data_IF_745272947222
#
_entry.id   IF_745272947222
#
_cell.length_a   1.000
_cell.length_b   1.000
_cell.length_c   1.000
_cell.angle_alpha   90.00
_cell.angle_beta   90.00
_cell.angle_gamma   90.00
#
_symmetry.space_group_name_H-M   'P 1'
#
loop_
_entity.id
_entity.type
_entity.pdbx_description
1 polymer ?
#
# COMPACT_ATOMS: atom_id res chain seq x y z
N UNK A 1 16.53 -29.76 -0.25
CA UNK A 1 16.01 -28.41 -0.42
C UNK A 1 14.74 -28.86 -0.62
N UNK A 2 13.39 -27.96 -0.07
CA UNK A 2 12.44 -28.12 -0.05
C UNK A 2 11.93 -27.48 -1.76
N UNK A 3 12.00 -26.52 -2.02
CA UNK A 3 11.73 -25.48 -3.26
C UNK A 3 13.23 -25.42 -4.18
N UNK A 4 13.84 -25.91 -5.31
CA UNK A 4 15.03 -24.37 -6.09
C UNK A 4 13.87 -23.88 -7.25
N UNK A 5 14.30 -22.68 -7.44
CA UNK A 5 14.18 -21.44 -8.36
C UNK A 5 15.35 -21.24 -9.50
N UNK A 6 15.30 -22.18 -10.89
CA UNK A 6 16.51 -22.48 -11.48
C UNK A 6 16.56 -21.33 -12.67
N UNK A 7 17.24 -20.88 -13.23
CA UNK A 7 17.48 -19.75 -13.72
C UNK A 7 16.82 -18.55 -13.62
N UNK A 8 16.78 -18.12 -12.60
CA UNK A 8 16.35 -17.03 -12.20
C UNK A 8 17.30 -15.79 -12.70
N UNK A 9 16.05 -14.82 -12.70
CA UNK A 9 17.27 -13.48 -13.37
C UNK A 9 16.90 -12.50 -12.12
N UNK A 10 18.15 -12.09 -11.34
CA UNK A 10 17.80 -11.06 -10.12
C UNK A 10 18.10 -9.27 -10.73
N UNK A 11 17.24 -8.62 -10.02
CA UNK A 11 17.68 -7.44 -10.27
C UNK A 11 19.11 -6.71 -10.31
N UNK A 12 19.21 -5.66 -11.12
CA UNK A 12 20.73 -5.41 -11.60
C UNK A 12 21.98 -6.58 -11.77
N UNK A 13 21.31 -8.00 -11.81
CA UNK A 13 22.24 -8.99 -12.37
C UNK A 13 22.12 -9.51 -14.16
N UNK A 14 23.24 -9.62 -14.30
CA UNK A 14 23.65 -10.13 -15.80
C UNK A 14 23.74 -11.56 -16.45
N UNK A 15 23.72 -12.36 -14.94
CA UNK A 15 23.74 -14.13 -14.99
C UNK A 15 22.22 -14.28 -14.33
N UNK A 16 21.69 -15.23 -15.07
CA UNK A 16 21.42 -16.27 -14.33
C UNK A 16 21.45 -16.80 -13.06
N UNK A 17 20.92 -17.34 -12.07
CA UNK A 17 21.03 -17.91 -10.80
C UNK A 17 19.67 -18.83 -10.18
N UNK A 18 20.45 -19.66 -9.24
CA UNK A 18 19.38 -21.01 -8.56
C UNK A 18 19.10 -19.90 -7.25
N UNK A 19 17.73 -20.63 -7.16
CA UNK A 19 17.41 -20.00 -5.49
C UNK A 19 17.16 -20.97 -4.85
N UNK A 20 18.00 -21.56 -4.09
CA UNK A 20 17.25 -22.55 -2.83
C UNK A 20 16.77 -22.37 -2.07
N UNK A 21 15.33 -22.84 -1.69
CA UNK A 21 14.66 -22.58 -0.37
C UNK A 21 14.40 -24.46 0.05
N UNK A 22 14.55 -23.62 1.63
CA UNK A 22 14.28 -24.28 2.74
C UNK A 22 13.69 -24.24 3.76
N UNK A 23 12.49 -24.70 4.04
CA UNK A 23 11.14 -24.45 5.10
C UNK A 23 10.74 -23.10 4.26
N UNK A 24 10.66 -21.82 4.97
CA UNK A 24 10.22 -20.48 5.35
C UNK A 24 11.41 -20.05 4.76
N UNK A 25 12.42 -20.47 4.60
CA UNK A 25 13.96 -19.80 4.78
C UNK A 25 14.08 -19.86 2.88
N UNK A 26 15.45 -18.60 2.08
CA UNK A 26 15.79 -18.52 1.22
C UNK A 26 17.38 -19.68 1.87
N UNK A 27 17.90 -20.45 1.41
CA UNK A 27 18.78 -20.75 2.25
C UNK A 27 20.31 -20.96 1.09
N UNK A 28 20.07 -20.33 -0.03
CA UNK A 28 21.52 -20.11 -0.74
C UNK A 28 20.74 -19.66 -1.96
N UNK A 29 21.57 -18.76 -2.87
CA UNK A 29 21.56 -18.22 -3.95
C UNK A 29 22.64 -18.08 -4.68
N UNK A 30 23.30 -18.80 -6.22
CA UNK A 30 23.86 -19.02 -6.71
C UNK A 30 23.95 -19.20 -8.54
N UNK A 31 25.14 -19.21 -8.93
CA UNK A 31 24.99 -19.31 -10.15
C UNK A 31 24.61 -20.95 -10.86
N UNK A 32 24.77 -22.09 -10.16
CA UNK A 32 24.46 -23.19 -9.97
C UNK A 32 24.48 -23.52 -8.83
N UNK A 33 23.28 -24.47 -7.87
CA UNK A 33 23.08 -25.17 -6.71
C UNK A 33 23.13 -26.68 -7.01
N UNK A 34 24.04 -27.24 -6.37
CA UNK A 34 24.63 -28.61 -6.58
C UNK A 34 23.43 -29.76 -6.25
N UNK A 35 23.18 -30.36 -6.55
CA UNK A 35 21.97 -30.99 -6.11
C UNK A 35 20.38 -30.55 -6.94
N UNK A 36 19.23 -31.85 -6.23
CA UNK A 36 17.66 -31.10 -6.72
C UNK A 36 17.23 -30.92 -5.67
N UNK A 37 16.01 -30.29 -5.43
CA UNK A 37 14.47 -30.38 -4.83
C UNK A 37 13.56 -31.31 -4.65
N UNK A 38 12.66 -31.63 -3.53
CA UNK A 38 11.41 -32.35 -3.64
C UNK A 38 10.86 -31.44 -4.45
N UNK A 39 10.26 -29.52 -4.82
CA UNK A 39 10.02 -29.32 -6.01
C UNK A 39 10.85 -28.32 -6.72
N UNK A 40 10.68 -28.25 -8.20
CA UNK A 40 11.95 -27.66 -9.20
C UNK A 40 11.04 -27.10 -9.95
N UNK A 41 10.46 -25.65 -9.97
CA UNK A 41 11.20 -24.69 -10.96
C UNK A 41 11.86 -23.98 -12.10
N UNK A 42 11.70 -24.16 -13.55
CA UNK A 42 12.84 -23.05 -14.25
C UNK A 42 12.22 -21.69 -14.41
N UNK A 43 12.61 -20.75 -13.88
CA UNK A 43 12.13 -19.31 -14.27
C UNK A 43 12.52 -18.96 -15.80
N UNK A 44 13.22 -19.62 -16.51
CA UNK A 44 13.75 -19.97 -18.09
C UNK A 44 14.28 -18.39 -18.19
N UNK A 45 15.13 -17.58 -17.39
CA UNK A 45 16.01 -16.35 -17.19
C UNK A 45 15.05 -15.35 -16.86
N UNK A 46 13.52 -15.35 -16.69
CA UNK A 46 12.92 -14.50 -15.79
C UNK A 46 12.91 -13.83 -14.90
N UNK A 47 12.80 -12.61 -14.82
CA UNK A 47 12.91 -11.80 -13.36
C UNK A 47 12.25 -12.66 -11.90
N UNK A 48 12.78 -12.66 -10.73
CA UNK A 48 12.74 -12.99 -9.66
C UNK A 48 12.59 -11.84 -8.71
N UNK A 49 11.54 -11.72 -8.20
CA UNK A 49 11.15 -10.78 -7.42
C UNK A 49 11.15 -11.22 -6.33
N UNK A 50 11.47 -10.49 -4.64
CA UNK A 50 10.40 -11.15 -3.42
C UNK A 50 9.71 -10.16 -4.00
N UNK A 51 8.83 -11.18 -2.61
CA UNK A 51 7.63 -10.41 -2.70
C UNK A 51 6.65 -9.24 -2.49
N UNK A 52 5.55 -8.95 -3.22
CA UNK A 52 5.34 -7.67 -3.52
C UNK A 52 4.44 -6.88 -2.57
N UNK A 53 4.39 -5.58 -2.49
CA UNK A 53 3.55 -5.00 -1.04
C UNK A 53 2.64 -4.33 -1.56
N UNK A 54 1.32 -3.92 -0.59
CA UNK A 54 0.24 -3.14 -0.97
C UNK A 54 0.24 -2.54 0.40
N UNK A 55 0.60 -1.30 0.66
CA UNK A 55 0.50 -0.86 1.95
C UNK A 55 -0.59 0.26 2.02
N UNK A 56 -1.46 0.27 1.19
CA UNK A 56 -2.42 1.17 1.81
C UNK A 56 -3.70 0.32 0.76
N UNK A 57 -4.70 -0.34 1.32
CA UNK A 57 -5.63 -0.43 0.75
C UNK A 57 -7.28 -0.40 1.24
N UNK A 58 -7.83 0.06 0.93
CA UNK A 58 -9.77 0.34 1.73
C UNK A 58 -10.26 -1.42 1.34
N UNK A 59 -9.89 -2.35 2.01
CA UNK A 59 -10.41 -3.66 1.80
C UNK A 59 -12.23 -3.72 2.56
N UNK A 60 -12.26 -2.44 3.12
CA UNK A 60 -13.27 -2.81 3.90
C UNK A 60 -14.71 -2.17 2.80
N UNK A 61 -13.89 -1.00 2.25
CA UNK A 61 -15.49 -0.68 0.99
C UNK A 61 -14.60 -1.65 -0.89
N UNK A 62 -13.73 -2.23 -0.87
CA UNK A 62 -13.58 -2.86 -1.75
C UNK A 62 -15.05 -3.82 -2.56
N UNK A 63 -15.07 -3.23 -3.94
CA UNK A 63 -16.52 -3.76 -4.29
C UNK A 63 -17.95 -3.48 -3.91
N UNK A 64 -17.81 -2.10 -2.98
CA UNK A 64 -19.13 -1.69 -3.07
C UNK A 64 -20.35 -1.24 -4.06
N UNK A 65 -18.85 -0.71 -5.10
CA UNK A 65 -19.59 -0.40 -6.35
C UNK A 65 -20.85 -1.56 -7.10
N UNK A 66 -20.16 -2.97 -6.43
CA UNK A 66 -21.17 -3.75 -6.81
C UNK A 66 -22.34 -3.90 -6.22
N UNK A 67 -22.58 -3.10 -4.63
CA UNK A 67 -23.98 -3.51 -4.44
C UNK A 67 -24.76 -2.04 -3.65
N UNK A 68 -23.87 -1.28 -3.63
CA UNK A 68 -24.35 0.13 -3.45
C UNK A 68 -25.80 0.35 -4.60
N UNK A 69 -26.52 1.34 -4.33
CA UNK A 69 -27.24 1.50 -5.04
C UNK A 69 -26.41 2.70 -6.09
N UNK A 70 -26.64 2.76 -7.16
CA UNK A 70 -26.04 4.39 -7.78
C UNK A 70 -26.42 5.12 -7.36
N UNK A 71 -25.84 6.32 -7.46
CA UNK A 71 -25.37 7.68 -7.00
C UNK A 71 -26.36 8.57 -8.35
N UNK A 72 -27.65 8.89 -8.37
CA UNK A 72 -28.45 8.88 -9.24
C UNK A 72 -28.63 10.84 -9.54
N UNK A 73 -28.78 11.34 -8.65
CA UNK A 73 -28.17 12.64 -8.91
C UNK A 73 -26.97 13.36 -9.22
N UNK A 74 -25.78 12.34 -8.96
CA UNK A 74 -24.31 12.85 -9.00
C UNK A 74 -23.81 13.93 -8.39
N UNK A 75 -24.53 13.78 -7.12
CA UNK A 75 -24.29 14.76 -6.59
C UNK A 75 -23.37 14.60 -4.80
N UNK A 76 -22.18 14.95 -4.29
CA UNK A 76 -21.74 14.59 -2.95
C UNK A 76 -22.91 14.55 -2.29
N UNK A 77 -23.74 15.33 -1.80
CA UNK A 77 -24.27 14.44 -0.59
C UNK A 77 -24.93 13.16 -0.82
N UNK A 78 -25.81 13.09 -1.98
CA UNK A 78 -26.07 11.45 -2.05
C UNK A 78 -25.02 10.45 -2.18
N UNK A 79 -23.96 10.21 -2.96
CA UNK A 79 -22.73 9.78 -2.43
C UNK A 79 -22.61 9.55 -0.97
N UNK A 80 -22.26 10.47 0.26
CA UNK A 80 -22.18 10.35 1.40
C UNK A 80 -23.28 9.62 2.10
N UNK A 81 -24.59 9.88 1.60
CA UNK A 81 -25.84 9.27 2.22
C UNK A 81 -25.83 7.41 2.14
N UNK A 82 -25.90 7.60 0.29
CA UNK A 82 -25.85 5.97 -0.08
C UNK A 82 -24.23 5.38 1.33
N UNK A 83 -23.14 5.92 1.19
CA UNK A 83 -22.11 5.09 2.02
C UNK A 83 -22.79 5.06 3.17
N UNK A 84 -22.97 6.27 4.16
CA UNK A 84 -23.10 6.23 5.24
C UNK A 84 -24.77 5.08 5.71
N UNK A 85 -25.36 4.93 5.42
CA UNK A 85 -25.95 3.99 5.06
C UNK A 85 -26.01 2.81 5.05
N UNK A 86 -24.81 2.20 4.11
CA UNK A 86 -23.96 1.17 3.95
C UNK A 86 -23.62 0.73 5.07
N UNK A 87 -22.58 1.96 5.36
CA UNK A 87 -21.57 1.42 6.74
C UNK A 87 -22.36 1.12 8.33
N UNK A 88 -23.03 1.90 8.35
CA UNK A 88 -24.36 1.43 9.95
C UNK A 88 -24.71 0.09 9.52
N UNK A 89 -24.94 -0.65 8.83
CA UNK A 89 -25.39 -1.75 8.48
C UNK A 89 -24.38 -2.96 7.53
N UNK A 90 -23.06 -2.88 7.70
CA UNK A 90 -21.65 -3.78 7.90
C UNK A 90 -22.06 -4.86 8.22
N UNK A 91 -22.18 -5.98 7.73
CA UNK A 91 -21.99 -7.31 7.83
C UNK A 91 -20.45 -7.80 8.05
N UNK A 92 -19.97 -7.74 9.32
CA UNK A 92 -18.22 -8.14 8.86
C UNK A 92 -18.03 -9.48 8.34
N UNK A 93 -19.05 -10.23 8.11
CA UNK A 93 -18.74 -12.05 7.45
C UNK A 93 -18.79 -11.14 5.82
N UNK A 94 -19.44 -10.16 5.07
CA UNK A 94 -20.02 -9.52 3.92
C UNK A 94 -18.41 -9.06 3.72
N UNK A 95 -17.72 -7.89 4.68
CA UNK A 95 -16.69 -7.22 4.39
C UNK A 95 -15.62 -8.29 4.10
N UNK A 96 -15.47 -9.21 5.53
CA UNK A 96 -14.33 -10.12 5.00
C UNK A 96 -14.49 -11.12 3.74
N UNK A 97 -15.73 -11.08 3.11
CA UNK A 97 -16.24 -11.88 1.58
C UNK A 97 -15.86 -10.70 0.39
N UNK A 98 -15.79 -9.50 0.66
CA UNK A 98 -15.33 -8.55 -0.50
C UNK A 98 -13.93 -8.56 -0.37
N UNK A 99 -13.45 -8.50 1.07
CA UNK A 99 -11.63 -8.28 1.30
C UNK A 99 -11.38 -9.94 0.77
N UNK A 100 -11.57 -10.38 0.82
CA UNK A 100 -11.15 -11.89 0.23
C UNK A 100 -11.09 -11.88 -1.47
N UNK A 101 -12.05 -11.83 -2.06
CA UNK A 101 -12.18 -11.78 -3.30
C UNK A 101 -11.04 -10.49 -3.90
N UNK A 102 -10.76 -9.67 -3.58
CA UNK A 102 -9.45 -8.65 -3.66
C UNK A 102 -8.24 -9.07 -3.42
N UNK A 103 -7.73 -9.52 -2.17
CA UNK A 103 -7.08 -9.90 -1.90
C UNK A 103 -6.25 -11.08 -2.79
N UNK A 104 -7.08 -11.91 -2.80
CA UNK A 104 -6.94 -13.04 -3.64
C UNK A 104 -5.96 -12.77 -4.86
N UNK A 105 -6.98 -11.76 -5.57
CA UNK A 105 -6.44 -11.10 -6.71
C UNK A 105 -5.05 -10.57 -6.74
N UNK A 106 -4.41 -9.74 -5.65
CA UNK A 106 -3.86 -8.93 -5.02
C UNK A 106 -2.36 -10.68 -4.73
N UNK A 107 -2.89 -11.72 -4.35
CA UNK A 107 -1.80 -12.51 -4.15
C UNK A 107 -1.35 -13.40 -5.24
N UNK A 108 -2.52 -13.68 -6.41
CA UNK A 108 -2.36 -14.20 -7.64
C UNK A 108 -1.47 -12.58 -8.57
N UNK A 109 -1.51 -11.86 -7.94
CA UNK A 109 -0.83 -10.00 -8.45
C UNK A 109 0.72 -10.08 -7.90
N UNK A 110 1.25 -11.08 -7.04
CA UNK A 110 2.44 -11.22 -6.56
C UNK A 110 2.72 -10.50 -5.16
N UNK A 111 1.53 -9.95 -4.72
CA UNK A 111 1.40 -9.23 -3.24
C UNK A 111 1.59 -10.23 -1.86
N UNK A 112 2.43 -10.10 -1.71
CA UNK A 112 2.41 -11.35 -0.12
C UNK A 112 2.30 -10.63 1.16
N UNK A 113 2.07 -9.19 1.06
CA UNK A 113 1.85 -8.70 2.13
C UNK A 113 1.10 -7.18 2.39
N UNK A 114 0.20 -7.06 2.92
CA UNK A 114 -0.78 -6.20 2.58
C UNK A 114 -0.96 -5.23 3.67
N UNK A 115 -1.64 -4.01 3.99
CA UNK A 115 -1.88 -3.71 5.09
C UNK A 115 -3.24 -2.60 4.51
N UNK A 116 -3.94 -3.32 5.49
CA UNK A 116 -5.47 -2.71 5.18
C UNK A 116 -6.30 -1.79 6.01
N UNK A 117 -7.02 -0.57 5.53
CA UNK A 117 -7.31 0.30 6.13
C UNK A 117 -8.94 -0.01 6.69
N UNK A 118 -9.23 -0.11 7.62
CA UNK A 118 -10.62 -0.17 7.77
C UNK A 118 -11.30 1.13 8.88
N UNK A 119 -12.43 1.27 8.06
CA UNK A 119 -13.18 2.35 9.15
C UNK A 119 -13.78 2.28 10.40
N UNK A 120 -13.16 2.77 11.27
CA UNK A 120 -13.91 2.89 12.61
C UNK A 120 -14.06 4.01 12.90
N UNK A 121 -15.48 4.14 13.69
CA UNK A 121 -16.01 5.64 14.15
C UNK A 121 -17.07 5.29 14.36
N UNK A 122 -17.91 6.52 14.48
CA UNK A 122 -19.51 5.83 15.25
C UNK A 122 -20.30 6.00 14.44
N UNK A 123 -20.26 5.89 13.27
CA UNK A 123 -21.41 5.19 11.86
C UNK A 123 -21.69 3.94 11.98
N UNK A 124 -20.29 3.07 11.96
CA UNK A 124 -19.87 1.90 11.47
C UNK A 124 -19.55 0.68 12.72
N UNK A 125 -19.09 1.62 14.37
CA UNK A 125 -18.71 0.59 15.12
C UNK A 125 -17.34 -0.03 14.80
N UNK A 126 -16.66 -0.66 15.36
CA UNK A 126 -16.35 -1.85 14.75
C UNK A 126 -16.40 -3.11 13.75
N UNK A 127 -17.31 -2.96 12.88
CA UNK A 127 -18.10 -3.29 12.07
C UNK A 127 -16.77 -4.06 10.90
N UNK A 128 -16.20 -3.21 10.10
CA UNK A 128 -15.26 -3.04 9.17
C UNK A 128 -13.96 -3.20 9.58
N UNK A 129 -13.46 -3.30 11.23
CA UNK A 129 -12.30 -3.67 11.23
C UNK A 129 -12.74 -5.30 11.86
N UNK A 130 -13.76 -6.04 11.80
CA UNK A 130 -13.60 -6.95 12.05
C UNK A 130 -13.97 -8.07 11.13
N UNK A 131 -14.60 -6.80 10.23
CA UNK A 131 -14.48 -7.76 8.84
C UNK A 131 -13.28 -8.20 8.27
N UNK A 132 -12.24 -7.33 8.69
CA UNK A 132 -10.78 -7.97 8.23
C UNK A 132 -9.99 -7.81 9.11
N UNK A 133 -9.76 -8.15 10.14
CA UNK A 133 -9.55 -9.30 10.99
C UNK A 133 -10.23 -10.72 10.41
N UNK A 134 -11.20 -10.51 10.24
CA UNK A 134 -11.92 -12.43 9.65
C UNK A 134 -11.18 -12.38 8.55
N UNK A 135 -10.99 -11.23 7.46
CA UNK A 135 -10.75 -12.00 5.87
C UNK A 135 -9.27 -11.96 6.12
N UNK A 136 -8.06 -11.28 7.53
CA UNK A 136 -6.86 -11.77 7.55
C UNK A 136 -6.55 -13.08 7.81
N UNK A 137 -7.53 -14.18 9.07
CA UNK A 137 -7.42 -15.16 9.12
C UNK A 137 -7.65 -16.06 7.96
N UNK A 138 -8.68 -15.73 6.95
CA UNK A 138 -9.06 -16.41 5.98
C UNK A 138 -7.72 -16.44 5.11
N UNK A 139 -7.19 -15.58 4.96
CA UNK A 139 -6.13 -14.86 4.54
C UNK A 139 -4.44 -15.34 4.44
N UNK A 140 -4.38 -16.14 5.69
CA UNK A 140 -3.18 -15.93 6.68
C UNK A 140 -2.13 -17.52 5.80
N UNK A 141 -2.49 -17.97 5.38
CA UNK A 141 -1.70 -19.49 4.32
C UNK A 141 -1.15 -18.34 3.02
N UNK A 142 -2.06 -17.62 2.31
CA UNK A 142 -1.45 -17.35 1.35
C UNK A 142 -0.84 -15.61 1.52
N UNK A 143 -0.80 -15.18 2.52
CA UNK A 143 -0.71 -13.81 2.53
C UNK A 143 -0.47 -12.90 3.86
N UNK A 144 0.75 -12.37 4.05
CA UNK A 144 1.18 -11.57 5.33
C UNK A 144 0.00 -10.24 5.50
N UNK A 145 -1.17 -9.73 6.81
CA UNK A 145 -2.07 -8.91 6.47
C UNK A 145 -1.71 -8.02 7.75
N UNK A 146 -1.29 -6.67 7.69
CA UNK A 146 -2.15 -5.47 9.03
C UNK A 146 -3.18 -4.99 8.68
N UNK A 147 -3.66 -4.39 9.92
CA UNK A 147 -5.07 -4.05 9.25
C UNK A 147 -4.86 -2.41 10.24
N UNK A 148 -5.53 -1.30 10.07
CA UNK A 148 -5.20 -0.30 10.46
C UNK A 148 -6.42 0.23 11.04
N UNK A 149 -6.59 0.74 11.81
CA UNK A 149 -7.59 1.63 12.93
C UNK A 149 -7.79 2.88 11.95
N UNK A 150 -8.83 3.11 11.07
CA UNK A 150 -8.51 3.98 10.70
C UNK A 150 -10.06 5.16 10.57
N UNK A 151 -9.96 6.30 11.33
CA UNK A 151 -11.11 7.13 12.08
C UNK A 151 -11.87 7.97 10.30
N UNK A 152 -11.82 7.43 9.48
CA UNK A 152 -12.94 8.01 8.10
C UNK A 152 -13.48 9.57 8.56
N UNK A 153 -14.31 9.36 9.33
CA UNK A 153 -15.10 10.57 9.69
C UNK A 153 -14.12 11.60 10.63
N UNK A 154 -12.54 11.67 10.54
CA UNK A 154 -12.08 12.18 11.66
C UNK A 154 -11.91 11.70 13.29
N UNK A 155 -11.05 12.44 14.16
CA UNK A 155 -10.99 11.85 15.14
C UNK A 155 -11.38 12.99 16.65
N UNK A 156 -11.86 14.41 16.13
CA UNK A 156 -11.99 15.11 16.98
C UNK A 156 -13.38 15.78 16.95
N UNK A 157 -13.90 15.63 15.60
CA UNK A 157 -15.32 15.80 14.85
C UNK A 157 -16.14 14.97 15.06
N UNK A 158 -15.64 13.65 15.76
CA UNK A 158 -16.61 12.18 15.68
C UNK A 158 -16.01 11.95 17.20
N UNK A 159 -17.28 12.68 18.07
CA UNK A 159 -16.84 11.96 19.29
C UNK A 159 -17.19 10.78 20.14
N UNK A 160 -16.20 10.10 20.27
CA UNK A 160 -16.26 8.32 20.66
C UNK A 160 -15.08 7.78 19.53
N UNK A 161 -15.07 8.10 18.41
CA UNK A 161 -13.83 7.68 17.65
C UNK A 161 -12.59 7.07 18.40
N UNK A 162 -11.85 7.74 18.91
CA UNK A 162 -10.68 7.48 19.56
C UNK A 162 -10.90 6.64 20.53
N UNK A 163 -12.31 6.40 21.41
CA UNK A 163 -12.24 4.78 22.14
C UNK A 163 -12.57 3.79 21.34
N UNK A 164 -13.51 3.94 19.95
CA UNK A 164 -13.51 3.13 19.21
C UNK A 164 -12.32 2.32 18.40
N UNK A 165 -11.29 3.65 17.79
CA UNK A 165 -9.56 3.17 17.92
C UNK A 165 -9.14 2.27 18.45
N UNK A 166 -9.08 2.53 20.00
CA UNK A 166 -8.30 1.82 21.26
C UNK A 166 -9.24 0.72 21.14
N UNK A 167 -10.37 0.16 21.13
CA UNK A 167 -11.02 -1.08 20.61
C UNK A 167 -10.54 -2.07 19.86
N UNK A 168 -10.74 -1.25 18.69
CA UNK A 168 -10.14 -1.90 17.16
C UNK A 168 -8.86 -2.51 17.61
N UNK A 169 -8.04 -1.78 17.94
CA UNK A 169 -6.61 -2.37 18.37
C UNK A 169 -6.51 -3.14 18.89
N UNK A 170 -7.63 -2.98 20.41
CA UNK A 170 -7.27 -4.20 21.57
C UNK A 170 -8.27 -5.60 21.22
N UNK A 171 -8.72 -5.66 19.93
CA UNK A 171 -9.40 -6.44 19.26
C UNK A 171 -8.01 -7.16 18.37
N UNK A 172 -7.48 -6.08 17.64
CA UNK A 172 -5.98 -6.92 17.18
C UNK A 172 -5.87 -6.37 15.51
N UNK A 173 -6.14 -4.92 15.53
CA UNK A 173 -5.79 -4.50 14.35
C UNK A 173 -3.91 -3.68 14.68
N UNK A 174 -3.14 -3.85 14.30
CA UNK A 174 -1.87 -3.60 13.89
C UNK A 174 -1.36 -2.33 13.82
N UNK A 175 -2.16 -1.33 13.30
CA UNK A 175 -1.30 -0.06 12.89
C UNK A 175 -2.69 1.24 13.33
N UNK A 176 -2.30 2.39 14.14
CA UNK A 176 -2.67 3.50 14.02
C UNK A 176 -3.22 4.07 12.56
N UNK A 177 -4.17 4.31 12.55
CA UNK A 177 -4.71 4.92 11.54
C UNK A 177 -4.90 6.66 11.83
N UNK A 178 -5.07 7.12 11.01
CA UNK A 178 -5.59 9.04 11.08
C UNK A 178 -6.02 10.08 9.92
N UNK A 179 -6.98 10.77 9.89
CA UNK A 179 -7.15 11.46 8.80
C UNK A 179 -7.41 13.34 9.25
N UNK A 180 -6.48 13.56 9.77
CA UNK A 180 -5.87 14.95 10.02
C UNK A 180 -6.54 16.16 9.80
N UNK A 181 -6.42 16.09 8.43
CA UNK A 181 -6.56 16.93 7.28
C UNK A 181 -8.83 17.64 6.99
N UNK A 182 -9.01 16.11 7.68
CA UNK A 182 -10.25 16.54 7.31
C UNK A 182 -11.09 17.07 8.55
N UNK A 183 -10.16 17.33 9.41
CA UNK A 183 -11.05 17.75 11.10
C UNK A 183 -11.64 19.02 10.36
N UNK A 184 -12.08 20.11 10.91
CA UNK A 184 -12.47 21.42 10.85
C UNK A 184 -11.65 22.97 10.87
N UNK A 185 -10.79 22.69 11.78
CA UNK A 185 -9.76 23.54 12.52
C UNK A 185 -8.47 23.00 12.43
N UNK A 186 -7.43 23.53 11.99
CA UNK A 186 -6.06 23.10 11.69
C UNK A 186 -5.52 22.90 13.84
N UNK A 187 -6.23 23.40 14.66
CA UNK A 187 -5.67 23.41 16.40
C UNK A 187 -6.58 21.76 16.19
N UNK A 188 -7.88 21.41 15.72
CA UNK A 188 -8.40 19.90 16.20
C UNK A 188 -7.81 19.11 15.30
N UNK A 189 -7.15 19.34 13.59
CA UNK A 189 -6.37 18.60 13.18
C UNK A 189 -4.86 17.77 13.93
N UNK A 190 -4.08 19.51 14.30
CA UNK A 190 -2.97 18.91 15.70
C UNK A 190 -3.45 18.04 16.80
N UNK A 191 -4.49 18.29 17.38
CA UNK A 191 -5.06 17.30 18.48
C UNK A 191 -5.05 15.69 17.97
N UNK A 192 -5.91 15.87 16.32
CA UNK A 192 -6.15 14.52 16.13
C UNK A 192 -4.37 13.59 15.83
N UNK A 193 -3.51 14.27 15.42
CA UNK A 193 -2.44 13.80 15.44
C UNK A 193 -1.84 13.14 17.01
N UNK A 194 -2.17 14.03 18.03
CA UNK A 194 -1.72 13.69 18.71
C UNK A 194 -2.26 13.03 19.69
N UNK A 195 -3.17 13.05 19.52
CA UNK A 195 -4.51 11.63 20.15
C UNK A 195 -3.82 10.01 19.11
N UNK A 196 -3.56 10.06 17.96
CA UNK A 196 -3.13 8.87 17.20
C UNK A 196 -1.71 8.60 17.65
N UNK A 197 -0.53 9.85 18.29
CA UNK A 197 0.56 8.99 18.60
C UNK A 197 0.42 8.74 20.39
N UNK A 198 -0.51 9.27 20.76
CA UNK A 198 -0.73 8.90 22.40
C UNK A 198 -1.45 7.43 22.14
N UNK A 199 -2.12 6.72 21.29
CA UNK A 199 -2.93 5.57 21.16
C UNK A 199 -1.33 4.63 20.76
N UNK A 200 -0.40 4.89 19.67
CA UNK A 200 0.30 4.31 18.99
C UNK A 200 1.38 3.95 20.42
N UNK A 201 2.10 4.67 21.10
CA UNK A 201 2.76 4.92 22.07
C UNK A 201 2.27 4.37 22.79
N UNK A 202 0.86 4.27 23.80
CA UNK A 202 0.19 3.32 24.26
C UNK A 202 0.58 1.56 24.07
N UNK A 203 0.55 1.18 22.89
CA UNK A 203 0.01 0.14 22.18
C UNK A 203 1.37 -0.24 21.62
N UNK A 204 2.48 0.49 21.61
CA UNK A 204 3.64 0.53 20.91
C UNK A 204 3.10 -0.43 19.35
N UNK A 205 2.36 0.64 18.66
CA UNK A 205 1.87 0.21 17.48
C UNK A 205 2.64 1.24 16.12
N UNK A 206 2.64 1.28 14.62
CA UNK A 206 3.13 1.87 14.05
C UNK A 206 2.04 2.96 13.63
N UNK A 207 2.07 4.05 13.11
CA UNK A 207 0.90 5.06 12.57
C UNK A 207 1.47 5.40 11.00
N UNK A 208 -0.26 5.10 10.47
CA UNK A 208 -0.03 5.08 9.23
C UNK A 208 -1.86 6.21 8.94
N UNK A 209 -0.71 7.66 8.54
CA UNK A 209 -2.47 8.54 8.25
C UNK A 209 -2.56 8.73 6.51
N UNK A 210 -3.79 9.30 6.67
CA UNK A 210 -4.18 9.94 5.55
C UNK A 210 -4.18 11.81 6.00
N UNK A 211 -2.52 12.32 4.67
CA UNK A 211 -2.17 13.47 5.70
C UNK A 211 -2.41 14.37 4.10
N UNK A 212 -3.42 15.37 4.11
CA UNK A 212 -3.35 16.60 3.20
C UNK A 212 -3.71 15.83 1.94
N UNK A 213 -4.75 15.36 2.07
CA UNK A 213 -5.29 14.44 0.81
C UNK A 213 -6.45 15.59 0.10
N UNK A 214 -6.10 16.88 -0.29
CA UNK A 214 -6.46 17.92 -0.86
C UNK A 214 -5.72 18.58 -1.86
N UNK A 215 -6.12 19.60 -2.41
CA UNK A 215 -5.93 20.59 -3.34
C UNK A 215 -5.53 21.83 -2.82
N UNK A 216 -5.58 22.17 -1.65
CA UNK A 216 -5.79 23.22 -0.68
C UNK A 216 -4.01 23.52 0.01
N UNK A 217 -3.39 24.45 -0.88
CA UNK A 217 -1.88 24.95 -0.10
C UNK A 217 -1.51 25.05 0.98
N UNK A 218 -3.13 25.43 2.01
CA UNK A 218 -3.24 25.39 3.06
C UNK A 218 -3.60 24.79 4.37
N UNK A 219 -3.71 23.16 3.66
CA UNK A 219 -3.56 22.13 4.35
C UNK A 219 -2.02 21.28 4.30
N UNK A 220 -1.81 21.39 6.12
CA UNK A 220 -0.46 21.35 6.05
C UNK A 220 -0.02 20.55 7.55
N UNK A 221 -1.06 19.70 7.78
CA UNK A 221 -0.90 18.41 8.47
C UNK A 221 0.57 17.61 8.61
N UNK A 222 0.95 17.55 7.34
CA UNK A 222 2.29 16.93 7.08
C UNK A 222 3.32 17.31 7.94
N UNK A 223 3.77 18.88 8.30
CA UNK A 223 4.41 19.41 8.58
C UNK A 223 4.71 19.31 10.26
N UNK A 224 3.00 19.21 10.77
CA UNK A 224 3.34 19.06 12.21
C UNK A 224 3.43 18.08 12.48
N UNK A 225 3.11 16.19 11.59
CA UNK A 225 3.41 15.12 11.72
C UNK A 225 4.65 14.99 11.65
N UNK A 226 5.88 15.46 10.39
CA UNK A 226 6.81 15.75 10.35
C UNK A 226 7.44 16.15 11.96
N UNK A 227 7.42 17.12 12.24
CA UNK A 227 7.70 17.81 13.88
C UNK A 227 7.44 16.52 14.66
N UNK A 228 6.18 16.47 14.68
CA UNK A 228 5.64 15.49 16.15
C UNK A 228 6.49 14.00 15.86
N UNK A 229 6.75 13.48 15.30
CA UNK A 229 7.72 12.20 14.61
C UNK A 229 9.17 12.52 15.04
N UNK A 230 9.58 13.45 14.82
CA UNK A 230 11.14 13.84 15.66
C UNK A 230 10.99 14.10 16.89
N UNK A 231 9.90 15.01 17.36
CA UNK A 231 10.09 15.37 18.84
C UNK A 231 9.45 14.08 19.95
N UNK A 232 8.79 12.78 19.47
CA UNK A 232 8.96 11.56 19.93
C UNK A 232 9.82 10.67 19.90
N UNK A 233 10.35 10.90 18.90
CA UNK A 233 11.44 10.34 18.47
C UNK A 233 10.62 8.51 17.71
N UNK A 234 9.90 8.73 17.03
CA UNK A 234 9.30 8.26 16.26
C UNK A 234 9.43 7.50 14.77
N UNK A 235 10.84 7.80 14.82
CA UNK A 235 11.49 7.74 13.62
C UNK A 235 11.25 6.62 12.49
N UNK A 236 10.60 6.35 11.55
CA UNK A 236 10.32 4.90 10.59
C UNK A 236 9.04 4.19 11.26
N UNK A 237 8.62 5.05 12.15
CA UNK A 237 6.97 4.09 12.83
C UNK A 237 5.72 4.81 11.83
N UNK A 238 6.35 5.78 11.50
CA UNK A 238 5.49 6.74 10.65
C UNK A 238 5.01 7.16 9.18
N UNK A 239 3.68 6.30 8.47
CA UNK A 239 3.82 6.68 7.22
C UNK A 239 2.59 7.66 7.36
N UNK A 240 2.76 9.00 5.91
CA UNK A 240 1.85 9.64 5.63
C UNK A 240 1.22 9.15 4.44
N UNK A 241 0.10 9.02 3.66
CA UNK A 241 -0.62 8.81 2.69
C UNK A 241 -0.91 10.33 2.22
N UNK A 242 -1.28 9.97 0.49
CA UNK A 242 -1.21 11.21 -0.36
C UNK A 242 -1.08 12.48 -0.21
N UNK A 243 -0.26 13.22 0.67
CA UNK A 243 0.14 14.26 0.91
C UNK A 243 0.10 15.06 -0.72
N UNK A 244 -1.41 14.98 -0.86
CA UNK A 244 -1.68 15.73 -2.68
C UNK A 244 -1.84 17.79 -2.10
N UNK A 245 -1.90 18.09 -1.06
CA UNK A 245 -1.70 19.44 -1.11
C UNK A 245 -0.34 19.92 -1.14
N UNK A 246 1.27 19.17 -1.23
CA UNK A 246 1.96 19.51 -1.63
C UNK A 246 2.40 19.77 -3.45
N UNK A 247 1.33 19.54 -3.97
CA UNK A 247 1.44 19.66 -5.63
C UNK A 247 1.28 21.06 -5.50
N UNK A 248 0.28 21.83 -4.32
CA UNK A 248 0.02 23.59 -4.19
C UNK A 248 0.49 23.69 -3.91
N UNK A 249 1.32 23.39 -2.88
CA UNK A 249 2.50 24.15 -1.98
C UNK A 249 3.65 25.51 -2.88
N UNK A 250 3.63 26.79 -2.31
CA UNK A 250 4.68 27.57 -2.62
C UNK A 250 5.73 26.68 -2.76
N UNK A 251 6.68 26.82 -3.20
CA UNK A 251 8.27 26.17 -3.37
C UNK A 251 8.74 26.14 -2.19
N UNK A 252 9.11 27.62 -1.84
CA UNK A 252 10.01 27.40 -0.47
C UNK A 252 9.61 26.86 0.94
N UNK A 253 7.83 26.68 0.89
CA UNK A 253 7.41 25.68 2.08
C UNK A 253 7.88 24.22 1.74
N UNK A 254 7.32 23.95 -0.01
CA UNK A 254 7.73 22.56 -0.12
C UNK A 254 9.28 22.18 0.49
N UNK A 255 9.94 22.96 -0.14
CA UNK A 255 11.49 22.43 0.13
C UNK A 255 11.66 22.23 1.95
N UNK A 256 11.11 23.12 2.33
CA UNK A 256 11.03 23.12 4.28
C UNK A 256 10.59 21.69 4.58
N UNK A 257 9.29 21.31 4.07
CA UNK A 257 8.44 20.59 4.34
C UNK A 257 9.45 18.89 3.81
N UNK A 258 9.62 18.70 2.33
CA UNK A 258 10.54 17.84 1.94
C UNK A 258 11.86 17.36 3.13
N UNK A 259 12.15 18.61 3.46
CA UNK A 259 13.52 18.17 4.42
C UNK A 259 12.85 17.70 5.79
N UNK A 260 12.18 18.38 6.05
CA UNK A 260 11.38 17.93 7.68
C UNK A 260 10.61 16.37 7.91
N UNK A 261 10.40 16.04 6.49
CA UNK A 261 9.63 14.63 6.10
C UNK A 261 10.81 13.56 5.91
N UNK A 262 12.19 13.74 5.33
CA UNK A 262 12.85 13.19 5.45
C UNK A 262 13.73 12.89 6.74
N UNK A 263 13.86 13.90 7.27
CA UNK A 263 14.64 13.86 8.71
C UNK A 263 13.98 13.39 9.36
N UNK A 264 12.67 13.52 9.57
CA UNK A 264 11.53 12.90 10.55
C UNK A 264 11.59 11.28 10.01
N UNK A 265 12.56 10.98 9.29
CA UNK A 265 11.73 9.59 8.62
C UNK A 265 11.05 8.60 8.44
N UNK A 266 9.41 9.81 8.06
CA UNK A 266 8.40 9.83 7.87
C UNK A 266 8.40 8.93 6.30
N UNK A 267 7.62 7.92 6.32
CA UNK A 267 7.37 7.43 4.92
C UNK A 267 6.38 8.20 4.42
N UNK A 268 6.40 8.82 2.85
CA UNK A 268 5.39 8.90 2.01
C UNK A 268 4.76 8.08 1.30
N UNK A 269 3.41 7.57 1.45
CA UNK A 269 2.60 6.89 0.09
C UNK A 269 1.37 7.61 -0.78
N UNK A 270 2.29 7.42 -1.84
CA UNK A 270 1.62 8.15 -3.12
C UNK A 270 0.49 6.89 -3.83
N UNK A 271 -0.44 7.57 -3.71
CA UNK A 271 -1.42 6.43 -4.49
C UNK A 271 -2.23 6.96 -5.71
N UNK A 272 -0.95 6.47 -6.76
CA UNK A 272 -1.04 7.57 -8.21
C UNK A 272 -2.59 7.32 -8.83
N UNK A 273 -3.57 6.08 -8.88
CA UNK A 273 -4.20 6.42 -9.37
C UNK A 273 -5.67 7.01 -8.37
N UNK A 274 -5.52 6.70 -6.74
CA UNK A 274 -6.99 7.82 -6.88
C UNK A 274 -6.01 9.22 -6.67
N UNK A 275 -5.04 9.76 -6.65
CA UNK A 275 -4.75 11.17 -6.50
C UNK A 275 -5.55 11.84 -8.04
N UNK A 276 -4.93 10.92 -8.88
CA UNK A 276 -5.43 11.56 -10.25
C UNK A 276 -6.66 11.96 -10.21
N UNK A 277 -7.52 10.53 -9.89
CA UNK A 277 -9.34 10.56 -9.75
C UNK A 277 -9.90 11.53 -8.97
N UNK A 278 -9.10 11.87 -7.56
CA UNK A 278 -9.88 12.85 -6.87
C UNK A 278 -9.43 13.94 -6.84
N UNK A 279 -8.19 14.30 -6.80
CA UNK A 279 -7.47 15.93 -7.13
C UNK A 279 -8.20 16.58 -8.09
N UNK A 280 -7.53 18.14 -8.30
CA UNK A 280 -7.73 18.82 -9.43
C UNK A 280 -9.66 18.89 -9.66
N UNK A 281 -10.02 18.66 -9.11
CA UNK A 281 -11.59 18.35 -9.66
C UNK A 281 -12.32 20.18 -9.66
N UNK A 282 -11.48 20.98 -9.11
CA UNK A 282 -11.91 22.17 -8.73
C UNK A 282 -11.19 22.84 -9.93
N UNK A 283 -9.65 22.58 -10.40
CA UNK A 283 -9.21 23.23 -11.57
C UNK A 283 -10.08 23.40 -12.48
N UNK A 284 -9.59 24.43 -13.48
CA UNK A 284 -10.08 24.78 -14.72
C UNK A 284 -9.22 24.23 -15.58
N UNK A 285 -8.47 24.90 -16.05
CA UNK A 285 -6.53 24.58 -16.75
C UNK A 285 -5.59 25.61 -16.92
N UNK A 286 -4.68 25.09 -16.75
CA UNK A 286 -4.76 23.95 -16.81
C UNK A 286 -4.31 22.99 -15.34
N UNK A 287 -5.33 21.55 -14.95
CA UNK A 287 -5.22 20.84 -14.50
C UNK A 287 -4.19 20.15 -13.77
N UNK A 288 -3.82 20.51 -11.99
CA UNK A 288 -3.00 19.63 -11.56
C UNK A 288 -2.88 18.61 -11.59
N UNK A 289 -2.12 17.74 -11.20
CA UNK A 289 -1.83 15.81 -10.99
C UNK A 289 -2.21 15.77 -9.89
N UNK A 290 -2.01 16.15 -8.69
CA UNK A 290 -2.12 16.55 -7.54
C UNK A 290 -1.81 15.09 -6.36
N UNK A 291 -0.60 14.66 -7.05
CA UNK A 291 0.46 14.21 -6.02
C UNK A 291 1.74 14.99 -5.40
N UNK A 292 1.90 13.99 -4.36
CA UNK A 292 2.76 14.20 -3.82
C UNK A 292 4.42 14.72 -4.22
N UNK A 293 5.36 15.76 -4.25
CA UNK A 293 6.28 15.80 -5.09
C UNK A 293 7.56 14.65 -4.69
N UNK A 294 6.90 13.67 -4.62
CA UNK A 294 7.92 12.09 -4.75
C UNK A 294 9.20 12.63 -5.62
N UNK A 295 9.51 13.28 -6.71
CA UNK A 295 11.67 13.30 -7.48
C UNK A 295 11.63 14.10 -5.96
N UNK A 296 11.51 15.55 -5.51
CA UNK A 296 12.00 15.88 -4.35
C UNK A 296 12.25 14.62 -2.78
N UNK A 297 11.00 14.51 -2.95
CA UNK A 297 11.19 13.30 -1.55
C UNK A 297 12.70 12.37 -1.80
N UNK A 298 12.44 11.72 -2.92
CA UNK A 298 13.24 11.06 -3.29
C UNK A 298 14.85 11.09 -3.30
N UNK A 299 15.14 12.48 -3.56
CA UNK A 299 16.21 13.38 -4.53
C UNK A 299 16.81 13.66 -2.34
N UNK A 300 15.91 13.76 -1.64
CA UNK A 300 16.42 14.27 -0.47
C UNK A 300 16.09 13.22 0.55
N UNK A 301 16.00 11.91 0.39
CA UNK A 301 16.42 10.68 0.60
C UNK A 301 15.31 10.20 1.70
N UNK A 302 13.98 10.69 1.72
CA UNK A 302 12.87 10.04 2.32
C UNK A 302 12.15 8.71 1.55
N UNK A 303 11.72 8.27 2.58
CA UNK A 303 10.71 6.66 1.76
C UNK A 303 9.91 6.66 1.15
N UNK A 304 9.88 6.38 -0.35
CA UNK A 304 8.40 6.62 -0.60
C UNK A 304 7.94 5.43 -0.93
N UNK A 305 6.46 4.99 -1.25
CA UNK A 305 5.86 4.07 -1.84
C UNK A 305 4.71 4.57 -2.28
N UNK A 306 4.51 3.29 -3.24
CA UNK A 306 2.87 3.20 -3.75
C UNK A 306 2.19 2.17 -3.37
N UNK A 307 0.50 2.81 -3.74
CA UNK A 307 -0.35 1.25 -3.66
C UNK A 307 -1.97 1.74 -4.15
N UNK A 308 -2.02 0.66 -4.26
CA UNK A 308 -3.73 0.59 -4.68
C UNK A 308 -4.64 1.61 -4.53
N UNK A 309 -4.95 1.41 -2.99
CA UNK A 309 -5.71 2.40 -2.74
C UNK A 309 -7.13 1.68 -2.71
N UNK A 310 -7.78 2.24 -3.75
CA UNK A 310 -9.55 1.70 -3.48
C UNK A 310 -9.79 0.58 -4.74
N UNK A 311 -10.62 0.17 -5.44
CA UNK A 311 -11.13 -1.24 -5.45
C UNK A 311 -12.25 -1.06 -6.02
N UNK A 312 -13.36 -0.75 -7.27
CA UNK A 312 -14.57 -0.41 -7.13
C UNK A 312 -15.52 -0.34 -6.15
N UNK A 313 -15.30 1.04 -5.48
CA UNK A 313 -16.03 1.84 -4.10
C UNK A 313 -16.21 2.90 -5.29
N UNK A 314 -17.31 3.44 -3.89
CA UNK A 314 -17.90 4.95 -4.33
C UNK A 314 -16.96 6.15 -4.51
N UNK A 315 -15.18 6.10 -4.29
CA UNK A 315 -14.17 6.89 -4.83
C UNK A 315 -13.35 6.16 -5.50
N UNK A 316 -13.41 5.03 -5.94
CA UNK A 316 -12.65 4.70 -7.40
C UNK A 316 -13.15 3.20 -8.14
N UNK A 317 -14.23 3.37 -9.40
CA UNK A 317 -14.79 3.00 -10.08
C UNK A 317 -13.71 1.55 -10.64
N UNK A 318 -12.43 1.59 -10.93
CA UNK A 318 -11.28 0.73 -11.15
C UNK A 318 -11.13 0.04 -9.97
N UNK A 319 -9.65 -0.62 -10.68
CA UNK A 319 -8.70 -0.70 -9.35
C UNK A 319 -8.59 -2.20 -10.10
N UNK A 320 -7.21 -2.91 -9.95
CA UNK A 320 -6.32 -4.37 -10.46
C UNK A 320 -5.53 -4.42 -9.26
N UNK A 321 -5.42 -4.80 -7.94
CA UNK A 321 -4.60 -4.85 -6.96
C UNK A 321 -3.37 -5.56 -7.09
N UNK A 322 -2.74 -4.78 -8.09
CA UNK A 322 -1.52 -5.35 -8.52
C UNK A 322 -0.15 -3.99 -8.68
N UNK A 323 0.87 -4.42 -7.47
CA UNK A 323 1.60 -3.54 -7.38
C UNK A 323 2.78 -2.90 -8.54
N UNK A 324 2.43 -3.74 -9.70
CA UNK A 324 3.45 -3.43 -11.11
C UNK A 324 2.76 -2.40 -11.50
N UNK A 325 1.29 -2.28 -11.43
CA UNK A 325 0.64 -1.80 -12.17
C UNK A 325 0.84 -0.40 -11.54
N UNK A 326 0.36 -0.30 -9.61
CA UNK A 326 1.04 0.96 -9.12
C UNK A 326 1.90 1.80 -9.78
N UNK A 327 3.21 0.72 -9.54
CA UNK A 327 4.43 1.27 -9.74
C UNK A 327 4.68 1.69 -11.75
N UNK A 328 4.23 0.94 -12.39
CA UNK A 328 3.85 1.85 -13.70
C UNK A 328 2.89 2.82 -13.34
N UNK A 329 2.27 3.43 -12.76
CA UNK A 329 1.07 4.64 -13.07
C UNK A 329 1.93 5.75 -11.85
N UNK A 330 2.78 5.21 -10.94
CA UNK A 330 3.76 6.09 -10.53
C UNK A 330 4.76 7.06 -11.51
N UNK A 331 5.51 5.89 -12.02
CA UNK A 331 6.26 6.36 -12.98
C UNK A 331 5.92 7.50 -13.57
N UNK A 332 4.67 7.42 -14.70
CA UNK A 332 3.93 8.21 -15.24
C UNK A 332 3.76 9.21 -14.50
N UNK A 333 3.21 9.31 -13.28
CA UNK A 333 2.71 10.60 -12.72
C UNK A 333 4.07 11.47 -12.26
N UNK A 334 4.85 10.77 -11.45
CA UNK A 334 6.29 11.36 -11.22
C UNK A 334 7.03 11.66 -11.87
N UNK A 335 6.70 11.40 -13.28
CA UNK A 335 7.89 11.22 -14.18
C UNK A 335 9.31 10.46 -14.01
N UNK A 336 9.45 9.64 -13.83
CA UNK A 336 10.33 8.32 -13.03
C UNK A 336 10.59 7.77 -14.53
N UNK A 337 11.19 7.78 -15.34
CA UNK A 337 11.11 7.10 -16.89
C UNK A 337 12.87 6.88 -16.94
N UNK A 338 13.88 7.41 -16.19
CA UNK A 338 15.40 7.04 -16.34
C UNK A 338 15.65 5.83 -16.44
N UNK A 339 16.86 4.77 -16.17
CA UNK A 339 16.67 3.51 -16.50
C UNK A 339 17.16 3.18 -14.55
N UNK A 340 17.42 4.22 -14.00
CA UNK A 340 17.57 4.06 -12.35
C UNK A 340 16.20 4.45 -11.61
N UNK A 341 15.17 5.47 -12.86
CA UNK A 341 14.39 5.66 -11.67
C UNK A 341 13.37 4.41 -11.70
N UNK A 342 13.61 4.00 -12.89
CA UNK A 342 12.86 2.71 -12.85
C UNK A 342 13.17 1.36 -11.82
N UNK A 343 13.87 1.71 -11.53
CA UNK A 343 14.68 1.00 -10.27
C UNK A 343 13.98 1.33 -8.77
N UNK A 344 13.85 2.53 -8.24
CA UNK A 344 13.21 3.19 -7.54
C UNK A 344 11.93 3.33 -7.70
N UNK A 345 11.21 3.11 -8.20
CA UNK A 345 9.83 2.66 -8.78
C UNK A 345 9.80 1.63 -8.76
N UNK A 346 10.45 0.60 -8.65
CA UNK A 346 9.95 -0.87 -8.32
C UNK A 346 10.40 -1.18 -7.02
N UNK A 347 11.34 -0.55 -6.75
CA UNK A 347 11.49 0.11 -5.22
C UNK A 347 10.30 -0.02 -4.11
N UNK A 348 9.51 1.37 -4.91
CA UNK A 348 8.27 1.43 -3.67
C UNK A 348 7.13 0.60 -3.72
N UNK A 349 7.38 -0.86 -4.09
CA UNK A 349 6.44 -1.63 -4.16
C UNK A 349 7.23 -2.75 -3.71
N UNK A 350 8.94 -2.61 -3.40
CA UNK A 350 9.08 -3.61 -2.44
C UNK A 350 10.09 -3.74 -1.46
N UNK A 351 11.12 -3.14 -1.22
CA UNK A 351 12.54 -2.64 -0.60
C UNK A 351 12.13 -1.69 0.43
N UNK A 352 11.36 -0.51 -0.43
CA UNK A 352 10.87 1.05 0.60
C UNK A 352 9.55 0.50 0.86
N UNK A 353 8.81 -0.28 0.45
CA UNK A 353 7.41 -1.18 1.07
C UNK A 353 8.00 -1.79 2.40
N UNK A 354 8.67 -2.55 2.64
CA UNK A 354 9.09 -3.68 3.42
C UNK A 354 9.97 -2.55 4.20
N UNK A 355 10.58 -1.85 4.12
CA UNK A 355 10.89 -0.79 5.33
C UNK A 355 9.75 0.26 5.92
N UNK A 356 8.69 0.46 4.94
CA UNK A 356 7.78 1.14 5.52
C UNK A 356 6.66 0.32 6.74
N UNK A 357 7.00 -1.04 6.41
CA UNK A 357 5.94 -2.19 7.24
C UNK A 357 7.16 -2.45 8.44
N UNK A 358 8.43 -2.15 8.28
CA UNK A 358 9.52 -2.51 9.35
C UNK A 358 9.42 -4.21 9.42
N UNK A 359 9.86 -4.68 8.43
CA UNK A 359 10.29 -6.07 7.52
C UNK A 359 11.57 -6.29 7.53
N UNK A 360 12.23 -6.89 8.30
CA UNK A 360 13.60 -6.82 8.68
C UNK A 360 14.32 -8.17 7.39
N UNK A 361 13.48 -8.98 7.75
CA UNK A 361 14.03 -10.15 6.53
C UNK A 361 13.47 -10.73 5.43
N UNK A 362 13.14 -9.36 4.76
CA UNK A 362 13.12 -9.25 3.24
C UNK A 362 14.07 -9.07 2.48
N UNK A 363 14.20 -9.51 1.28
CA UNK A 363 14.83 -9.72 -0.16
C UNK A 363 15.05 -11.20 -1.11
N UNK A 364 16.12 -11.07 -1.82
CA UNK A 364 16.47 -12.32 -2.48
C UNK A 364 18.07 -12.42 -2.64
N UNK A 365 18.64 -13.30 -0.35
CA UNK A 365 19.83 -13.60 -0.26
C UNK A 365 19.64 -14.47 0.83
N UNK A 366 20.62 -15.35 1.10
CA UNK A 366 20.67 -16.64 2.34
C UNK A 366 19.72 -15.63 3.43
N UNK A 367 19.14 -16.71 4.12
CA UNK A 367 18.49 -16.26 5.58
C UNK A 367 17.15 -15.28 5.55
N UNK A 368 16.64 -14.77 4.19
CA UNK A 368 15.97 -14.05 3.95
C UNK A 368 14.57 -15.24 3.56
N UNK A 369 12.99 -14.69 4.13
CA UNK A 369 12.06 -14.88 3.87
C UNK A 369 12.15 -15.73 2.41
N UNK A 370 11.85 -17.12 2.10
CA UNK A 370 10.92 -17.68 0.54
C UNK A 370 9.69 -16.87 0.49
N UNK A 371 9.69 -15.42 0.30
CA UNK A 371 8.86 -14.62 -0.48
C UNK A 371 9.18 -14.09 -2.02
N UNK A 372 9.06 -15.21 -2.65
CA UNK A 372 9.27 -14.90 -3.95
C UNK A 372 8.54 -14.77 -5.51
N UNK A 373 8.62 -14.07 -6.36
CA UNK A 373 7.77 -13.97 -7.27
C UNK A 373 8.46 -14.30 -8.78
N UNK A 374 7.84 -14.82 -9.12
CA UNK A 374 8.57 -15.19 -10.95
C UNK A 374 7.81 -14.46 -12.10
N UNK A 375 8.48 -13.59 -12.49
CA UNK A 375 7.62 -12.46 -13.27
C UNK A 375 7.60 -13.05 -14.53
N UNK A 376 6.58 -12.83 -15.64
CA UNK A 376 6.62 -13.16 -16.71
C UNK A 376 7.27 -12.36 -17.68
N UNK A 377 8.51 -11.78 -17.28
CA UNK A 377 9.41 -10.42 -18.04
C UNK A 377 10.77 -10.66 -17.81
N UNK A 378 11.84 -10.71 -17.93
CA UNK A 378 12.96 -10.80 -18.18
C UNK A 378 13.65 -9.16 -17.29
N UNK A 379 13.39 -8.47 -16.97
CA UNK A 379 13.66 -7.17 -16.53
C UNK A 379 12.95 -5.86 -15.94
N UNK A 380 13.19 -5.50 -15.18
CA UNK A 380 12.30 -3.96 -14.51
C UNK A 380 11.29 -3.42 -15.46
N UNK A 381 12.44 -2.88 -16.14
CA UNK A 381 11.28 -2.14 -18.16
C UNK A 381 10.76 -2.66 -18.12
N UNK A 382 10.75 -4.45 -18.51
CA UNK A 382 10.15 -5.37 -19.25
C UNK A 382 8.79 -5.39 -18.69
N UNK A 383 9.18 -5.73 -16.87
CA UNK A 383 7.85 -5.75 -16.10
C UNK A 383 6.68 -4.35 -15.93
N UNK A 384 7.39 -3.64 -16.05
CA UNK A 384 6.57 -2.29 -15.78
C UNK A 384 5.70 -1.80 -17.01
N UNK A 385 6.81 -2.26 -18.26
CA UNK A 385 5.86 -2.10 -19.49
C UNK A 385 5.10 -3.08 -20.13
N UNK A 386 4.85 -4.41 -20.15
CA UNK A 386 4.64 -5.23 -20.61
C UNK A 386 3.16 -5.69 -19.49
N UNK A 387 3.56 -5.52 -18.23
CA UNK A 387 2.16 -6.32 -17.46
C UNK A 387 2.14 -7.33 -17.44
N UNK A 388 3.06 -8.26 -16.71
CA UNK A 388 2.72 -9.74 -17.64
C UNK A 388 2.02 -10.33 -16.43
N UNK A 389 1.76 -11.38 -15.91
CA UNK A 389 0.96 -12.15 -15.31
C UNK A 389 2.66 -12.90 -14.38
N UNK A 390 2.13 -13.05 -13.48
CA UNK A 390 3.07 -13.75 -12.40
C UNK A 390 3.02 -15.25 -12.33
N UNK A 391 4.00 -15.80 -12.69
CA UNK A 391 4.15 -17.28 -13.39
C UNK A 391 4.21 -18.08 -11.61
N UNK A 392 4.64 -17.37 -10.90
CA UNK A 392 4.81 -18.33 -9.84
C UNK A 392 5.11 -17.42 -8.76
N UNK A 393 3.90 -17.67 -7.37
CA UNK A 393 4.38 -16.82 -6.64
C UNK A 393 4.04 -17.60 -4.97
N UNK A 394 5.40 -17.15 -4.42
CA UNK A 394 5.32 -17.94 -2.94
C UNK A 394 5.69 -16.99 -2.02
N UNK A 395 4.90 -17.62 -0.95
CA UNK A 395 4.67 -17.24 0.84
C UNK A 395 5.08 -18.09 1.67
N UNK A 396 5.91 -17.74 2.11
CA UNK A 396 6.90 -18.70 3.31
C UNK A 396 7.24 -20.29 2.44
N UNK A 397 7.80 -19.90 1.51
CA UNK A 397 8.26 -21.62 0.69
C UNK A 397 7.55 -22.04 -0.01
N UNK A 398 5.87 -21.82 0.13
CA UNK A 398 4.97 -22.29 -0.85
C UNK A 398 4.45 -21.92 -2.00
N UNK A 399 4.31 -22.62 -3.23
CA UNK A 399 3.89 -21.72 -4.04
C UNK A 399 1.84 -21.52 -3.79
N UNK A 400 1.31 -20.44 -3.75
CA UNK A 400 0.25 -19.82 -3.17
C UNK A 400 -0.20 -19.29 -4.46
N UNK A 401 0.28 -19.38 -5.88
CA UNK A 401 -0.31 -18.50 -7.07
C UNK A 401 0.58 -19.31 -8.19
N UNK A 402 -0.43 -19.69 -9.23
CA UNK A 402 0.30 -19.81 -10.75
C UNK A 402 -0.32 -19.22 -12.02
N UNK A 403 0.12 -19.09 -12.92
CA UNK A 403 -0.23 -18.04 -13.84
C UNK A 403 0.28 -18.85 -15.16
N UNK A 404 -0.85 -19.47 -16.16
CA UNK A 404 0.10 -19.68 -17.37
C UNK A 404 -0.28 -18.73 -18.90
N UNK A 405 0.07 -18.06 -19.79
CA UNK A 405 -0.39 -17.56 -20.29
C UNK A 405 -0.03 -18.05 -22.25
N UNK A 406 -0.85 -18.22 -22.57
CA UNK A 406 -0.87 -18.70 -24.40
C UNK A 406 -1.70 -17.63 -25.46
N UNK A 407 -0.45 -17.04 -26.32
CA UNK A 407 -1.49 -16.11 -26.94
C UNK A 407 -0.56 -16.45 -28.27
N UNK A 408 -1.45 -16.59 -29.32
CA UNK A 408 -1.26 -16.75 -30.99
C UNK A 408 -1.49 -15.75 -31.64
N UNK A 409 -0.58 -15.14 -32.84
CA UNK A 409 -0.63 -14.64 -34.26
C UNK A 409 -1.50 -15.58 -34.75
N UNK A 410 -2.85 -15.52 -34.89
CA UNK A 410 -3.59 -16.86 -35.68
C UNK A 410 -3.36 -15.83 -37.38
N UNK A 411 -3.32 -16.79 -38.29
CA UNK A 411 -2.72 -16.29 -40.05
C UNK A 411 -3.65 -15.31 -40.31
#
# INVERSE_FOLDING_TARGET
MDLIIRNARLRGGTENVDIAVEGETISAVGASYPGGAAHEIDARGNLVLPGLFNLHYHADKCLLGEIMRPNVSGTLPEAIEITNEFKRKYDPVEVAARAVRTIEQGVKNGTTFFRLFCDVGTIGGLRAARGLLLAREKMKKYCRIQVVAFPQEGIVRDPGAAELMEEAIKEGCDVVGGLPWYEYTDDEARQHIDICFALAMKHDLDIHMLADDTDDANSRTLEYLARKTMHEGYHGHVTASHCGAMAAYNDVYAAKVVDMVASAGVTISVNAHINLVCSARLDREPRRRGIARVKELLARGANVITSQDDVNDPYYPFGKPDPLECALMMAHVAQLTLPQELDQVMDMVTVNAARAARIADYGIAAGMRADLVVVGARSVHEALRLQPPRLHVFKDGREVARSTMTQELLP
#
